data_IF_349235697783
#
_entry.id   IF_349235697783
#
_cell.length_a   1.000
_cell.length_b   1.000
_cell.length_c   1.000
_cell.angle_alpha   90.00
_cell.angle_beta   90.00
_cell.angle_gamma   90.00
#
_symmetry.space_group_name_H-M   'P 1'
#
loop_
_entity.id
_entity.type
_entity.pdbx_description
1 polymer ?
#
# COMPACT_ATOMS: atom_id res chain seq x y z
N UNK A 1 -23.19 4.86 3.55
CA UNK A 1 -23.84 6.66 4.18
C UNK A 1 -22.48 6.79 5.49
N UNK A 2 -22.66 5.85 6.13
CA UNK A 2 -21.53 5.72 7.47
C UNK A 2 -20.30 5.77 6.78
N UNK A 3 -20.12 4.51 6.25
CA UNK A 3 -18.47 4.20 5.84
C UNK A 3 -17.55 5.34 4.64
N UNK A 4 -18.39 6.16 4.33
CA UNK A 4 -18.29 7.36 3.66
C UNK A 4 -17.90 8.72 4.19
N UNK A 5 -18.81 8.35 5.59
CA UNK A 5 -18.13 9.69 6.50
C UNK A 5 -16.90 9.43 7.86
N UNK A 6 -17.01 8.27 7.84
CA UNK A 6 -15.80 7.96 8.53
C UNK A 6 -14.39 7.42 7.70
N UNK A 7 -14.65 6.96 6.20
CA UNK A 7 -13.37 7.60 5.44
C UNK A 7 -13.14 9.03 5.15
N UNK A 8 -13.85 9.82 5.29
CA UNK A 8 -13.34 10.99 4.82
C UNK A 8 -13.03 11.86 6.06
N UNK A 9 -13.81 11.36 7.12
CA UNK A 9 -13.04 11.84 9.27
C UNK A 9 -11.59 11.57 8.92
N UNK A 10 -11.28 9.75 8.58
CA UNK A 10 -9.94 9.72 9.02
C UNK A 10 -8.82 10.11 7.63
N UNK A 11 -9.24 10.22 6.38
CA UNK A 11 -8.54 10.45 5.17
C UNK A 11 -8.57 11.94 4.72
N UNK A 12 -9.55 12.67 5.36
CA UNK A 12 -9.80 13.95 4.90
C UNK A 12 -10.45 13.85 3.11
N UNK A 13 -10.85 14.82 2.80
CA UNK A 13 -11.60 15.14 1.82
C UNK A 13 -10.54 15.99 0.87
N UNK A 14 -10.31 15.83 -0.38
CA UNK A 14 -9.77 16.54 -1.35
C UNK A 14 -10.61 17.24 -2.07
N UNK A 15 -10.90 18.60 -2.82
CA UNK A 15 -11.73 19.03 -3.74
C UNK A 15 -10.98 19.36 -4.63
N UNK A 16 -11.88 18.82 -5.97
CA UNK A 16 -11.21 19.34 -7.23
C UNK A 16 -11.43 20.93 -8.21
N UNK A 17 -12.01 21.94 -7.08
CA UNK A 17 -12.73 22.93 -7.33
C UNK A 17 -11.65 24.18 -6.52
N UNK A 18 -11.15 24.84 -7.49
CA UNK A 18 -10.06 25.98 -6.27
C UNK A 18 -10.67 26.83 -5.45
N UNK A 19 -12.26 26.88 -5.25
CA UNK A 19 -13.25 27.84 -4.36
C UNK A 19 -13.22 27.05 -3.09
N UNK A 20 -13.10 25.41 -2.88
CA UNK A 20 -13.67 24.75 -1.64
C UNK A 20 -12.45 24.16 -1.26
N UNK A 21 -12.35 24.57 0.48
CA UNK A 21 -11.27 24.09 1.46
C UNK A 21 -11.43 22.70 1.59
N UNK A 22 -10.55 22.10 1.20
CA UNK A 22 -10.70 20.78 1.54
C UNK A 22 -9.92 20.31 2.95
N UNK A 23 -11.09 19.13 3.61
CA UNK A 23 -10.72 18.88 4.77
C UNK A 23 -9.80 17.85 5.10
N UNK A 24 -8.94 17.58 6.13
CA UNK A 24 -7.36 17.22 6.60
C UNK A 24 -7.85 16.19 7.30
N UNK A 25 -7.97 15.27 6.69
CA UNK A 25 -8.12 13.76 7.94
C UNK A 25 -7.53 13.83 9.34
N UNK A 26 -7.87 12.80 10.11
CA UNK A 26 -7.37 12.84 11.39
C UNK A 26 -6.30 11.67 12.06
N UNK A 27 -6.06 11.15 10.91
CA UNK A 27 -5.10 9.78 10.52
C UNK A 27 -3.73 10.49 10.29
N UNK A 28 -2.45 10.56 10.56
CA UNK A 28 -1.41 10.63 10.34
C UNK A 28 -0.76 9.72 10.43
N UNK A 29 0.14 9.19 8.97
CA UNK A 29 0.55 7.75 8.99
C UNK A 29 2.24 8.16 9.04
N UNK A 30 2.82 7.85 9.41
CA UNK A 30 4.28 8.18 10.06
C UNK A 30 4.99 6.81 9.00
N UNK A 31 5.99 7.02 8.76
CA UNK A 31 7.15 5.93 8.45
C UNK A 31 6.66 4.75 8.85
N UNK A 32 6.68 3.25 8.60
CA UNK A 32 7.11 1.93 8.73
C UNK A 32 8.11 1.88 8.67
N UNK A 33 9.23 1.59 10.31
CA UNK A 33 10.24 1.29 10.41
C UNK A 33 10.67 0.19 10.90
N UNK A 34 11.92 -0.57 10.55
CA UNK A 34 12.00 -1.79 10.42
C UNK A 34 12.66 -2.08 12.14
N UNK A 35 12.31 -3.24 12.57
CA UNK A 35 12.55 -3.58 14.41
C UNK A 35 13.50 -5.18 13.80
N UNK A 36 14.90 -4.63 14.10
CA UNK A 36 15.68 -5.17 13.87
C UNK A 36 16.29 -5.30 12.60
N UNK A 37 16.53 -6.83 12.29
CA UNK A 37 17.97 -6.99 11.15
C UNK A 37 16.65 -7.34 9.61
N UNK A 38 16.95 -6.60 8.51
CA UNK A 38 16.44 -6.78 7.63
C UNK A 38 16.50 -7.76 6.32
N UNK A 39 16.46 -8.84 5.96
CA UNK A 39 17.18 -9.53 4.92
C UNK A 39 16.27 -9.22 3.63
N UNK A 40 17.25 -9.20 2.30
CA UNK A 40 16.68 -8.53 1.19
C UNK A 40 16.91 -10.45 0.22
N UNK A 41 16.17 -10.21 -0.81
CA UNK A 41 15.84 -11.05 -1.65
C UNK A 41 15.82 -10.75 -3.35
N UNK A 42 17.10 -11.39 -4.41
CA UNK A 42 16.28 -10.82 -5.72
C UNK A 42 15.23 -11.59 -6.24
N UNK A 43 14.31 -11.06 -6.79
CA UNK A 43 13.13 -11.51 -7.34
C UNK A 43 13.32 -11.33 -8.84
N UNK A 44 12.61 -11.39 -9.80
CA UNK A 44 12.12 -11.43 -11.54
C UNK A 44 10.79 -11.42 -11.85
N UNK A 45 10.78 -10.58 -12.22
CA UNK A 45 9.54 -9.70 -13.19
C UNK A 45 9.54 -10.28 -14.80
N UNK A 46 8.73 -10.96 -15.25
CA UNK A 46 9.06 -11.06 -16.95
C UNK A 46 7.90 -10.00 -17.35
N UNK A 47 8.56 -9.07 -17.96
CA UNK A 47 7.62 -8.14 -18.61
C UNK A 47 7.42 -8.57 -20.29
N UNK A 48 6.14 -9.38 -20.54
CA UNK A 48 5.43 -10.11 -21.75
C UNK A 48 5.79 -9.21 -23.06
N UNK A 49 4.99 -7.95 -22.52
CA UNK A 49 5.09 -7.22 -23.62
C UNK A 49 5.70 -5.67 -23.16
N UNK A 50 6.69 -5.70 -23.75
CA UNK A 50 7.27 -4.23 -22.96
C UNK A 50 7.18 -3.48 -24.43
N UNK A 51 7.09 -3.33 -25.50
CA UNK A 51 6.73 -2.29 -26.56
C UNK A 51 5.73 -1.79 -26.50
N UNK A 52 4.56 -2.84 -26.05
CA UNK A 52 2.95 -2.49 -25.60
C UNK A 52 2.84 -1.53 -24.11
N UNK A 53 3.62 -1.77 -23.97
CA UNK A 53 3.83 -0.97 -22.18
C UNK A 53 4.45 0.21 -22.52
N UNK A 54 5.68 0.28 -23.11
CA UNK A 54 6.82 1.51 -23.62
C UNK A 54 5.96 2.74 -24.14
N UNK A 55 5.15 1.96 -24.77
CA UNK A 55 4.61 3.20 -26.07
C UNK A 55 3.25 2.97 -26.41
N UNK A 56 2.01 3.64 -25.48
CA UNK A 56 0.85 4.02 -25.16
C UNK A 56 0.16 4.37 -27.30
N UNK A 57 1.16 4.85 -27.72
CA UNK A 57 0.84 4.63 -28.94
C UNK A 57 1.12 3.49 -30.06
N UNK A 58 1.38 2.61 -29.73
CA UNK A 58 2.36 1.68 -30.08
C UNK A 58 1.13 0.80 -30.93
N UNK A 59 1.18 0.24 -32.19
CA UNK A 59 0.19 -0.42 -33.15
C UNK A 59 0.53 -1.84 -32.92
N UNK A 60 1.30 -2.32 -31.91
CA UNK A 60 1.76 -3.24 -31.51
C UNK A 60 0.78 -3.87 -30.79
N UNK A 61 0.17 -4.87 -30.86
CA UNK A 61 -0.86 -5.39 -29.98
C UNK A 61 -0.35 -6.62 -29.26
N UNK A 62 -0.72 -6.57 -27.98
CA UNK A 62 -0.27 -8.10 -26.84
C UNK A 62 -0.18 -9.12 -27.83
N UNK A 63 1.09 -9.80 -28.19
CA UNK A 63 1.13 -11.10 -28.63
C UNK A 63 1.69 -12.34 -28.20
N UNK A 64 1.90 -14.22 -28.46
CA UNK A 64 2.47 -14.87 -28.06
C UNK A 64 3.62 -15.16 -28.33
N UNK A 65 4.43 -14.32 -29.41
CA UNK A 65 5.62 -14.44 -29.70
C UNK A 65 6.36 -13.26 -29.22
N UNK A 66 5.98 -12.22 -28.62
CA UNK A 66 6.83 -11.58 -27.83
C UNK A 66 7.86 -11.90 -26.81
N UNK A 67 9.11 -12.35 -26.62
CA UNK A 67 10.04 -12.52 -25.69
C UNK A 67 9.75 -11.86 -24.50
N UNK A 68 9.75 -12.71 -23.40
CA UNK A 68 9.52 -12.05 -22.15
C UNK A 68 11.24 -11.38 -21.95
N UNK A 69 11.35 -10.19 -21.54
CA UNK A 69 12.25 -9.61 -21.13
C UNK A 69 12.30 -9.32 -18.79
N UNK A 70 13.16 -10.54 -18.59
CA UNK A 70 13.10 -10.74 -16.73
C UNK A 70 13.87 -9.51 -16.56
N UNK A 71 13.25 -8.66 -15.80
CA UNK A 71 13.69 -7.49 -14.70
C UNK A 71 13.46 -8.28 -13.33
N UNK A 72 15.07 -7.75 -12.94
CA UNK A 72 15.22 -8.18 -11.71
C UNK A 72 15.04 -7.03 -10.56
N UNK A 73 14.49 -7.37 -9.45
CA UNK A 73 14.02 -6.47 -8.43
C UNK A 73 14.53 -6.83 -7.05
N UNK A 74 14.76 -5.84 -6.10
CA UNK A 74 14.97 -6.30 -4.92
C UNK A 74 13.59 -6.36 -3.24
N UNK A 75 13.37 -7.38 -2.85
CA UNK A 75 12.01 -7.79 -2.24
C UNK A 75 12.46 -7.85 -0.86
N UNK A 76 12.36 -7.21 0.24
CA UNK A 76 12.26 -7.54 1.53
C UNK A 76 11.91 -8.72 1.77
N UNK A 77 12.83 -10.00 2.45
CA UNK A 77 12.69 -11.31 2.86
C UNK A 77 11.48 -11.33 3.48
N UNK A 78 10.73 -12.46 3.47
CA UNK A 78 9.35 -13.04 4.73
C UNK A 78 10.33 -13.43 5.78
N UNK A 79 9.58 -12.64 7.26
CA UNK A 79 9.99 -12.48 8.28
C UNK A 79 11.31 -11.12 9.13
N UNK A 80 10.76 -9.93 8.07
CA UNK A 80 10.89 -8.62 8.36
C UNK A 80 9.82 -8.28 9.55
N UNK A 81 10.29 -7.77 10.19
CA UNK A 81 9.33 -6.59 11.66
C UNK A 81 9.45 -5.54 10.80
N UNK A 82 8.19 -5.04 10.76
CA UNK A 82 8.02 -3.40 10.48
C UNK A 82 7.05 -3.15 11.32
N UNK A 83 7.37 -1.71 12.47
CA UNK A 83 6.89 -0.95 13.01
C UNK A 83 5.88 -0.07 12.33
N UNK A 84 4.85 0.43 12.25
CA UNK A 84 3.66 1.09 11.66
C UNK A 84 3.10 2.12 13.13
N UNK A 85 3.34 3.44 13.05
CA UNK A 85 2.52 4.30 13.73
C UNK A 85 2.16 5.38 13.36
N UNK A 86 0.92 5.34 13.97
CA UNK A 86 -0.39 5.77 13.27
C UNK A 86 -0.79 7.33 14.45
N UNK A 87 -0.33 8.08 14.49
CA UNK A 87 -1.59 9.42 15.18
C UNK A 87 -2.64 9.54 14.95
N UNK A 88 -3.13 9.63 15.95
CA UNK A 88 -4.73 10.06 15.81
C UNK A 88 -5.18 11.51 16.32
N UNK A 89 -5.68 12.42 15.73
CA UNK A 89 -5.90 13.57 16.21
C UNK A 89 -7.08 13.67 16.68
N UNK A 90 -7.64 14.32 17.99
CA UNK A 90 -8.79 14.45 18.37
C UNK A 90 -9.53 13.28 18.82
N UNK A 91 -9.39 12.22 18.59
CA UNK A 91 -10.30 10.93 18.50
C UNK A 91 -10.67 10.35 20.38
N UNK A 92 -11.83 10.00 20.30
CA UNK A 92 -11.83 8.76 21.69
C UNK A 92 -11.34 7.47 21.53
N UNK A 93 -11.06 6.97 22.00
CA UNK A 93 -10.30 5.61 22.78
C UNK A 93 -10.94 4.76 21.68
N UNK A 94 -12.16 4.81 21.79
CA UNK A 94 -13.09 3.80 20.82
C UNK A 94 -12.61 3.45 18.87
N UNK A 95 -12.06 5.02 18.56
CA UNK A 95 -12.31 5.20 17.66
C UNK A 95 -10.16 4.90 17.55
N UNK A 96 -9.79 4.69 18.57
CA UNK A 96 -8.47 4.32 18.14
C UNK A 96 -8.36 2.65 17.73
N UNK A 97 -9.47 1.78 18.58
CA UNK A 97 -9.82 0.90 18.47
C UNK A 97 -10.35 0.27 16.86
N UNK A 98 -10.91 0.95 16.46
CA UNK A 98 -11.34 0.98 15.23
C UNK A 98 -10.41 0.77 13.97
N UNK A 99 -9.77 2.05 13.99
CA UNK A 99 -8.43 2.54 13.25
C UNK A 99 -7.81 1.16 13.15
N UNK A 100 -7.26 0.97 14.46
CA UNK A 100 -6.01 -0.25 14.79
C UNK A 100 -6.96 -1.82 14.39
N UNK A 101 -7.91 -2.13 14.16
CA UNK A 101 -8.42 -3.07 13.82
C UNK A 101 -8.98 -3.10 12.08
N UNK A 102 -9.04 -1.77 11.45
CA UNK A 102 -9.29 -1.19 9.51
C UNK A 102 -7.35 -1.76 9.18
N UNK A 103 -6.66 -1.08 9.88
CA UNK A 103 -5.16 -1.35 9.80
C UNK A 103 -4.76 -2.49 9.58
N UNK A 104 -4.71 -3.60 10.32
CA UNK A 104 -4.55 -4.77 10.93
C UNK A 104 -5.33 -5.47 9.49
N UNK A 105 -6.56 -5.26 9.09
CA UNK A 105 -7.09 -5.70 8.09
C UNK A 105 -6.40 -5.53 6.91
N UNK A 106 -6.31 -4.17 6.68
CA UNK A 106 -5.61 -4.10 5.20
C UNK A 106 -4.03 -4.28 5.31
N UNK A 107 -2.94 -4.69 6.38
CA UNK A 107 -2.02 -5.19 6.01
C UNK A 107 -2.28 -6.81 6.12
N UNK A 108 -2.95 -7.64 6.47
CA UNK A 108 -3.23 -8.90 6.28
C UNK A 108 -3.62 -9.11 5.12
N UNK A 109 -4.94 -8.56 4.42
CA UNK A 109 -5.20 -8.84 3.44
C UNK A 109 -4.74 -8.47 1.93
N UNK A 110 -4.79 -6.72 2.26
CA UNK A 110 -4.53 -6.27 1.09
C UNK A 110 -3.34 -6.05 0.93
N UNK A 111 -2.14 -5.76 2.32
CA UNK A 111 -0.94 -5.83 2.37
C UNK A 111 -0.27 -4.01 1.60
N UNK A 112 0.79 -3.48 1.94
CA UNK A 112 1.10 -2.00 1.10
C UNK A 112 2.83 -2.39 0.22
N UNK A 113 3.09 -1.08 -0.54
CA UNK A 113 4.28 -1.44 -1.37
C UNK A 113 3.48 -1.69 -2.51
N UNK A 114 5.19 -2.23 -3.19
CA UNK A 114 4.21 -2.89 -4.78
C UNK A 114 4.15 -4.16 -4.98
N UNK A 115 3.12 -4.57 -6.11
CA UNK A 115 3.04 -5.77 -6.57
C UNK A 115 1.99 -6.83 -5.41
N UNK A 116 1.38 -6.08 -4.30
CA UNK A 116 0.62 -6.61 -3.25
C UNK A 116 -0.76 -7.54 -3.72
N UNK A 117 -0.98 -7.12 -5.16
CA UNK A 117 -1.68 -8.54 -5.87
C UNK A 117 -1.16 -9.92 -5.99
N UNK A 118 0.28 -9.66 -6.14
CA UNK A 118 1.04 -11.13 -6.40
C UNK A 118 1.72 -11.38 -4.90
N UNK A 119 0.65 -11.33 -3.58
CA UNK A 119 1.04 -11.27 -2.06
C UNK A 119 2.23 -10.85 -1.64
N UNK A 120 3.26 -9.76 -2.53
CA UNK A 120 3.82 -8.68 -1.64
C UNK A 120 3.43 -8.11 -0.50
N UNK A 121 4.31 -7.74 0.14
CA UNK A 121 3.79 -6.63 1.51
C UNK A 121 2.38 -6.63 2.21
N UNK A 122 2.09 -8.45 2.58
CA UNK A 122 1.63 -8.50 3.26
C UNK A 122 1.89 -8.98 4.87
N UNK A 123 1.26 -8.69 5.57
CA UNK A 123 2.26 -8.57 6.67
C UNK A 123 0.78 -9.23 7.95
N UNK A 124 1.66 -10.20 9.16
CA UNK A 124 0.71 -10.48 10.14
C UNK A 124 1.18 -10.04 11.42
N UNK A 125 -0.13 -9.51 12.03
CA UNK A 125 0.23 -8.57 13.20
C UNK A 125 0.79 -9.28 14.31
N UNK A 126 1.85 -8.68 15.32
CA UNK A 126 2.44 -8.90 16.24
C UNK A 126 1.60 -8.07 17.13
N UNK A 127 0.92 -8.81 18.29
CA UNK A 127 0.88 -7.67 19.32
C UNK A 127 2.04 -7.45 20.50
N UNK A 128 1.81 -6.18 20.35
CA UNK A 128 3.50 -5.97 21.19
C UNK A 128 2.56 -5.93 23.09
N UNK A 129 2.82 -6.79 23.39
CA UNK A 129 2.74 -7.24 24.97
C UNK A 129 3.21 -6.22 25.48
#
# INVERSE_FOLDING_TARGET
>A
EYEIAARNKWFGVGTDDDDMDGERGSIVFLDGLPVGHVGYELDIVNNHFPDYYGNINSDSPPNDWYKPIPVRYIAVSPGATIRFTLLLKGEPGKAKEEVKKQFKTMLEHWGVGAKTAYGYGRFRFIDDN
#
